data_IF_807573302765
#
_entry.id   IF_807573302765
#
_cell.length_a   1.000
_cell.length_b   1.000
_cell.length_c   1.000
_cell.angle_alpha   90.00
_cell.angle_beta   90.00
_cell.angle_gamma   90.00
#
_symmetry.space_group_name_H-M   'P 1'
#
loop_
_entity.id
_entity.type
_entity.pdbx_description
1 polymer ?
#
# COMPACT_ATOMS: atom_id res chain seq x y z
N UNK A 1 -3.79 -5.65 -2.20
CA UNK A 1 -1.87 -5.34 -2.71
C UNK A 1 -1.83 -5.44 -4.54
N UNK A 2 -2.17 -7.04 -4.69
CA UNK A 2 -1.84 -7.76 -6.24
C UNK A 2 -2.52 -6.74 -7.17
N UNK A 3 -3.93 -6.51 -6.80
CA UNK A 3 -4.82 -5.63 -7.66
C UNK A 3 -4.54 -4.40 -7.56
N UNK A 4 -4.16 -3.33 -6.42
CA UNK A 4 -4.02 -2.38 -6.81
C UNK A 4 -2.86 -1.86 -7.63
N UNK A 5 -1.21 -2.48 -7.45
CA UNK A 5 -0.52 -2.54 -7.85
C UNK A 5 -0.70 -2.42 -9.68
N UNK A 6 -1.68 -3.30 -9.92
CA UNK A 6 -1.90 -3.77 -11.61
C UNK A 6 -2.49 -2.49 -12.12
N UNK A 7 -3.68 -1.98 -11.13
CA UNK A 7 -4.53 -0.71 -10.72
C UNK A 7 -4.00 1.10 -11.32
N UNK A 8 -2.75 0.70 -10.35
CA UNK A 8 -1.90 1.75 -10.34
C UNK A 8 -0.69 1.82 -11.37
N UNK A 9 -0.35 0.65 -12.15
CA UNK A 9 0.51 0.90 -13.49
C UNK A 9 -0.82 1.07 -14.33
N UNK A 10 -1.61 0.66 -14.55
CA UNK A 10 -2.79 1.07 -15.47
C UNK A 10 -3.74 2.38 -15.62
N UNK A 11 -3.63 3.26 -14.25
CA UNK A 11 -4.01 4.44 -14.48
C UNK A 11 -3.55 5.05 -15.64
N UNK A 12 -3.92 6.24 -15.97
CA UNK A 12 -3.82 6.72 -17.38
C UNK A 12 -3.37 8.24 -16.92
N UNK A 13 -3.33 8.20 -15.38
CA UNK A 13 -2.87 9.80 -14.85
C UNK A 13 -0.77 9.99 -15.24
N UNK A 14 -0.27 11.01 -15.17
CA UNK A 14 0.75 11.34 -14.84
C UNK A 14 1.40 10.81 -13.14
N UNK A 15 0.69 11.62 -12.48
CA UNK A 15 1.16 10.92 -11.24
C UNK A 15 -0.51 10.19 -10.93
N UNK A 16 0.61 9.37 -10.33
CA UNK A 16 -0.48 7.82 -9.42
C UNK A 16 -0.14 7.92 -7.88
N UNK A 17 -1.35 8.42 -6.84
CA UNK A 17 -1.35 8.20 -5.69
C UNK A 17 -1.46 6.88 -5.13
N UNK A 18 -0.31 6.05 -4.51
CA UNK A 18 -0.49 4.46 -3.60
C UNK A 18 -0.93 5.16 -2.06
N UNK A 19 -1.93 4.42 -1.55
CA UNK A 19 -2.40 4.34 -0.21
C UNK A 19 -1.18 3.75 0.65
N UNK A 20 -0.67 3.93 1.66
CA UNK A 20 0.23 3.51 2.05
C UNK A 20 1.65 3.62 2.02
N UNK A 21 2.84 2.46 2.11
CA UNK A 21 4.01 3.07 2.21
C UNK A 21 4.39 2.13 0.64
N UNK A 22 5.61 2.57 -0.02
CA UNK A 22 5.42 1.69 -0.97
C UNK A 22 6.30 0.33 -0.32
N UNK A 23 6.42 0.11 0.81
CA UNK A 23 7.02 -1.20 1.46
C UNK A 23 5.70 -2.20 1.84
N UNK A 24 4.86 -1.50 2.00
CA UNK A 24 3.53 -2.05 2.28
C UNK A 24 3.40 -3.48 1.19
N UNK A 25 3.22 -2.93 0.11
CA UNK A 25 3.17 -4.57 -1.13
C UNK A 25 3.89 -5.45 -0.84
N UNK A 26 5.22 -5.88 -0.56
CA UNK A 26 6.06 -6.36 -0.13
C UNK A 26 5.40 -7.36 1.34
N UNK A 27 5.17 -6.69 1.97
CA UNK A 27 4.73 -7.06 3.60
C UNK A 27 3.89 -7.83 3.03
N UNK A 28 2.40 -6.99 2.63
CA UNK A 28 1.00 -8.10 2.13
C UNK A 28 1.45 -9.70 1.56
N UNK A 29 2.09 -9.25 0.61
CA UNK A 29 2.89 -10.74 -0.26
C UNK A 29 3.58 -11.42 0.37
N UNK A 30 4.29 -11.50 1.18
CA UNK A 30 4.76 -12.22 2.07
C UNK A 30 4.10 -12.80 2.95
N UNK A 31 2.89 -11.92 3.80
CA UNK A 31 1.87 -12.83 4.45
C UNK A 31 0.91 -13.28 3.81
N UNK A 32 0.64 -13.24 2.44
CA UNK A 32 -0.02 -14.21 1.58
C UNK A 32 0.78 -15.67 1.41
N UNK A 33 1.92 -15.45 1.00
CA UNK A 33 2.65 -16.75 0.67
C UNK A 33 3.26 -17.79 1.58
N UNK A 34 3.11 -16.78 3.01
CA UNK A 34 3.23 -18.08 4.65
C UNK A 34 2.19 -18.48 4.35
N UNK A 35 1.17 -17.80 4.49
CA UNK A 35 -0.24 -18.14 4.73
C UNK A 35 -0.56 -19.30 3.93
N UNK A 36 -0.25 -19.43 2.44
CA UNK A 36 -0.03 -20.35 1.56
C UNK A 36 1.08 -21.64 2.19
N UNK A 37 2.18 -21.56 2.62
CA UNK A 37 3.13 -22.16 2.91
C UNK A 37 2.80 -23.02 4.40
N UNK A 38 1.51 -22.99 4.91
CA UNK A 38 1.06 -23.15 6.28
C UNK A 38 -0.15 -24.50 5.89
N UNK A 39 -0.12 -24.46 4.52
CA UNK A 39 -0.89 -25.99 4.49
C UNK A 39 -2.73 -25.42 4.21
N UNK A 40 -2.82 -24.47 3.72
CA UNK A 40 -3.86 -23.66 3.25
C UNK A 40 -4.69 -24.45 2.32
N UNK A 41 -5.90 -25.68 2.08
CA UNK A 41 -6.42 -26.33 1.71
C UNK A 41 -6.52 -25.90 -0.03
N UNK A 42 -6.46 -26.50 -1.57
CA UNK A 42 -6.02 -26.22 -2.45
C UNK A 42 -7.08 -26.04 -3.25
N UNK A 43 -7.72 -24.70 -2.51
CA UNK A 43 -8.62 -23.49 -2.73
C UNK A 43 -8.98 -23.24 -3.93
N UNK A 44 -9.83 -22.54 -4.90
CA UNK A 44 -10.02 -21.97 -6.23
C UNK A 44 -8.90 -20.31 -5.46
N UNK A 45 -9.21 -19.58 -4.35
CA UNK A 45 -8.29 -18.81 -3.88
C UNK A 45 -6.91 -18.91 -3.96
N UNK A 46 -6.73 -20.01 -3.45
CA UNK A 46 -4.87 -20.62 -3.62
C UNK A 46 -4.27 -20.43 -4.89
N UNK A 47 -5.06 -20.77 -5.60
CA UNK A 47 -4.11 -21.11 -7.23
C UNK A 47 -4.64 -19.67 -7.84
N UNK A 48 -6.01 -19.00 -7.52
CA UNK A 48 -5.64 -17.41 -8.11
C UNK A 48 -4.77 -16.54 -7.64
N UNK A 49 -4.29 -17.08 -6.38
CA UNK A 49 -2.89 -16.10 -5.59
C UNK A 49 -1.67 -16.53 -6.16
N UNK A 50 -1.75 -17.57 -6.11
CA UNK A 50 -0.66 -18.36 -7.02
C UNK A 50 -0.26 -17.39 -8.58
N UNK A 51 -1.01 -17.66 -9.52
CA UNK A 51 -1.51 -16.93 -10.96
C UNK A 51 -1.01 -14.85 -10.24
N UNK A 52 -0.86 -14.90 -9.29
CA UNK A 52 -1.17 -13.28 -9.52
C UNK A 52 0.31 -12.86 -9.15
N UNK A 53 0.87 -14.13 -8.57
CA UNK A 53 2.49 -13.46 -7.86
C UNK A 53 3.50 -12.90 -8.89
N UNK A 54 3.51 -13.30 -10.00
CA UNK A 54 4.18 -12.41 -10.40
C UNK A 54 4.48 -11.07 -11.38
N UNK A 55 2.89 -11.51 -11.78
CA UNK A 55 2.26 -10.04 -12.27
C UNK A 55 2.35 -9.13 -11.68
N UNK A 56 2.21 -9.34 -9.79
CA UNK A 56 1.92 -8.39 -9.09
C UNK A 56 3.74 -7.76 -8.81
N UNK A 57 4.73 -8.59 -8.72
CA UNK A 57 5.91 -8.07 -8.95
C UNK A 57 6.51 -7.94 -10.17
N UNK A 58 5.53 -7.91 -11.13
CA UNK A 58 6.38 -7.20 -12.22
C UNK A 58 5.45 -5.76 -12.06
N UNK A 59 4.19 -5.55 -11.42
CA UNK A 59 4.00 -4.40 -11.76
C UNK A 59 4.77 -3.66 -10.38
N UNK A 60 4.56 -4.10 -9.50
CA UNK A 60 5.55 -4.01 -8.52
C UNK A 60 6.91 -3.10 -8.28
N UNK A 61 7.99 -3.70 -9.15
CA UNK A 61 9.24 -3.60 -9.73
C UNK A 61 9.10 -2.01 -10.89
N UNK A 62 8.19 -2.33 -11.83
CA UNK A 62 7.94 -1.26 -12.50
C UNK A 62 7.28 -0.13 -11.79
N UNK A 63 6.76 0.01 -10.55
CA UNK A 63 6.11 1.05 -9.93
C UNK A 63 7.66 1.66 -9.17
N UNK A 64 8.46 0.91 -8.37
CA UNK A 64 9.32 1.27 -7.71
C UNK A 64 10.54 1.60 -8.45
N UNK A 65 10.92 1.61 -9.91
CA UNK A 65 11.85 1.89 -10.82
C UNK A 65 11.31 3.39 -10.92
N UNK A 66 9.71 3.22 -11.40
CA UNK A 66 9.87 4.86 -12.16
C UNK A 66 10.38 5.06 -12.83
N UNK A 67 10.66 3.96 -14.16
CA UNK A 67 11.56 4.52 -15.36
C UNK A 67 10.98 5.28 -15.71
N UNK A 68 9.82 5.33 -16.40
CA UNK A 68 9.05 6.48 -16.81
C UNK A 68 9.00 7.59 -17.16
N UNK A 69 9.00 8.64 -17.75
CA UNK A 69 9.29 10.03 -17.70
C UNK A 69 7.78 10.84 -17.74
N UNK A 70 6.69 10.00 -17.93
CA UNK A 70 5.60 10.57 -18.03
C UNK A 70 4.58 9.93 -17.19
N UNK A 71 5.14 9.00 -16.21
CA UNK A 71 4.18 8.68 -14.94
C UNK A 71 4.97 8.30 -13.92
N UNK A 72 4.46 8.75 -12.97
CA UNK A 72 5.21 9.28 -11.30
C UNK A 72 4.25 8.25 -10.77
N UNK A 73 4.58 7.23 -9.88
CA UNK A 73 4.14 6.59 -8.31
C UNK A 73 4.81 7.69 -7.67
N UNK A 74 4.09 7.89 -6.32
CA UNK A 74 3.77 8.42 -5.21
C UNK A 74 2.84 7.49 -4.40
N UNK A 75 3.98 7.45 -3.22
CA UNK A 75 2.78 6.52 -2.32
C UNK A 75 3.02 7.72 -1.04
N UNK A 76 1.55 7.74 -0.54
CA UNK A 76 1.21 8.58 0.55
C UNK A 76 0.64 8.10 1.95
N UNK A 77 2.05 7.61 2.85
CA UNK A 77 1.44 7.14 4.23
C UNK A 77 0.74 7.65 5.02
N UNK A 78 -0.22 7.76 5.48
CA UNK A 78 -1.21 8.44 6.59
C UNK A 78 -0.64 8.58 7.85
N UNK A 79 0.15 7.42 8.47
CA UNK A 79 0.64 7.44 9.72
C UNK A 79 1.79 6.52 9.34
N UNK A 80 2.90 7.69 9.99
CA UNK A 80 4.44 7.30 10.06
C UNK A 80 4.72 7.15 11.16
N UNK A 81 5.59 6.45 11.83
CA UNK A 81 6.16 6.64 12.83
C UNK A 81 8.25 6.92 12.36
N UNK A 82 8.32 7.05 11.61
CA UNK A 82 9.23 6.87 11.13
C UNK A 82 10.46 8.27 11.20
N UNK A 83 11.87 8.27 10.98
CA UNK A 83 12.57 9.16 11.98
C UNK A 83 13.95 9.55 10.94
N UNK A 84 13.41 9.75 9.52
CA UNK A 84 14.70 9.74 8.48
C UNK A 84 15.15 11.20 9.07
N UNK A 85 14.70 12.22 8.77
CA UNK A 85 14.72 13.52 9.32
C UNK A 85 15.24 14.00 10.58
N UNK A 86 14.34 13.14 11.74
CA UNK A 86 14.65 13.46 12.76
C UNK A 86 15.68 12.59 13.80
N UNK A 87 16.84 11.59 12.71
CA UNK A 87 18.03 11.00 13.37
C UNK A 87 19.15 11.61 12.99
N UNK A 88 18.74 12.25 11.18
CA UNK A 88 19.51 13.12 10.48
C UNK A 88 20.07 14.53 11.59
N UNK A 89 18.56 15.39 12.23
CA UNK A 89 19.01 16.22 13.23
C UNK A 89 18.95 16.14 14.41
N UNK A 90 19.53 14.79 15.02
CA UNK A 90 19.75 14.17 16.59
C UNK A 90 18.45 15.06 17.39
N UNK A 91 17.44 14.77 16.68
CA UNK A 91 16.67 15.15 17.61
C UNK A 91 15.85 14.08 18.63
N UNK A 92 14.81 14.26 19.60
CA UNK A 92 14.46 13.45 21.13
C UNK A 92 13.55 12.10 20.02
N UNK A 93 13.97 11.09 20.63
CA UNK A 93 13.34 9.73 20.29
C UNK A 93 11.51 9.89 20.34
N UNK A 94 11.43 10.28 21.21
CA UNK A 94 10.12 10.60 21.42
C UNK A 94 8.87 10.95 20.52
N UNK A 95 10.00 11.79 19.30
CA UNK A 95 9.01 12.64 18.31
C UNK A 95 8.66 11.79 17.00
N UNK A 96 7.95 11.51 16.57
CA UNK A 96 8.27 11.09 14.81
C UNK A 96 8.37 12.37 13.80
N UNK A 97 8.99 12.67 12.79
CA UNK A 97 9.17 13.24 11.53
C UNK A 97 7.92 14.08 11.40
N UNK A 98 7.12 13.44 11.12
CA UNK A 98 5.35 14.16 10.77
C UNK A 98 5.32 15.43 11.64
N UNK A 99 4.87 14.89 12.52
CA UNK A 99 4.67 15.61 13.63
C UNK A 99 5.75 17.44 13.96
N UNK A 100 6.98 16.73 14.11
CA UNK A 100 8.00 17.42 14.18
C UNK A 100 8.23 18.81 13.14
N UNK A 101 7.60 18.22 11.72
CA UNK A 101 7.63 19.07 10.32
C UNK A 101 6.07 19.70 10.26
N UNK A 102 5.74 19.45 10.93
CA UNK A 102 4.08 20.17 10.90
C UNK A 102 4.34 21.18 11.61
N UNK A 103 5.06 21.80 12.37
CA UNK A 103 5.35 22.51 13.11
C UNK A 103 6.45 23.50 13.07
N UNK A 104 7.45 22.55 12.31
CA UNK A 104 8.88 23.78 11.61
C UNK A 104 8.50 24.33 10.15
N UNK A 105 7.83 23.27 9.27
CA UNK A 105 8.01 23.68 7.52
C UNK A 105 6.75 24.59 7.66
N UNK A 106 7.11 25.77 6.82
CA UNK A 106 6.35 26.75 6.54
C UNK A 106 5.24 25.70 5.09
N UNK A 107 4.29 26.87 4.72
CA UNK A 107 3.33 26.01 3.86
C UNK A 107 4.14 26.08 2.57
N UNK A 108 4.05 25.60 1.62
CA UNK A 108 4.68 25.08 0.39
C UNK A 108 6.22 24.95 0.48
N UNK A 109 6.92 24.66 1.87
CA UNK A 109 8.12 24.11 2.06
C UNK A 109 7.52 22.11 2.04
N UNK A 110 9.13 21.99 1.40
CA UNK A 110 10.17 20.39 1.68
C UNK A 110 10.83 20.15 2.38
N UNK A 111 11.37 19.14 2.71
CA UNK A 111 12.30 18.70 3.08
C UNK A 111 13.36 18.19 1.90
N UNK A 112 14.69 17.96 1.74
CA UNK A 112 15.72 17.41 0.94
C UNK A 112 15.23 16.17 0.28
N UNK A 113 15.41 15.02 -0.47
CA UNK A 113 14.93 13.84 -0.38
C UNK A 113 15.76 13.24 0.28
N UNK A 114 15.39 12.50 1.56
CA UNK A 114 16.29 10.98 1.74
C UNK A 114 15.94 9.77 1.69
N UNK A 115 17.19 9.05 1.84
CA UNK A 115 17.23 7.54 1.49
C UNK A 115 15.88 6.75 2.57
N UNK A 116 15.06 6.09 2.11
CA UNK A 116 14.07 5.63 2.78
C UNK A 116 14.64 4.83 4.02
N UNK A 117 14.47 4.91 5.39
CA UNK A 117 15.33 4.12 6.44
C UNK A 117 14.90 2.43 6.01
N UNK A 118 15.99 2.05 6.43
CA UNK A 118 15.75 0.26 6.56
C UNK A 118 15.09 0.05 7.33
N UNK A 119 13.92 -1.34 7.31
CA UNK A 119 13.48 -2.11 8.26
C UNK A 119 14.52 -2.50 9.56
N UNK A 120 14.42 -3.19 10.62
CA UNK A 120 15.28 -3.44 11.75
C UNK A 120 15.51 -4.59 11.23
N UNK A 121 14.61 -6.07 10.64
CA UNK A 121 14.68 -6.72 9.84
C UNK A 121 14.39 -6.71 8.21
N UNK A 122 15.22 -7.74 7.71
CA UNK A 122 16.30 -7.43 6.22
C UNK A 122 14.31 -8.24 5.73
N UNK A 123 13.72 -7.41 4.89
CA UNK A 123 12.69 -7.83 4.01
C UNK A 123 12.84 -9.06 3.04
N UNK A 124 12.22 -9.73 3.13
CA UNK A 124 12.01 -11.20 2.56
C UNK A 124 10.91 -11.63 1.94
N UNK A 125 10.86 -12.22 1.20
CA UNK A 125 9.26 -13.07 0.71
C UNK A 125 9.78 -14.47 0.80
N UNK A 126 9.05 -15.38 0.83
CA UNK A 126 8.57 -16.63 1.28
C UNK A 126 7.95 -17.20 0.19
N UNK A 127 9.07 -17.04 -0.68
CA UNK A 127 8.90 -17.85 -2.27
C UNK A 127 9.19 -19.43 -1.80
N UNK A 128 9.63 -19.86 -1.10
CA UNK A 128 9.59 -21.56 -0.84
C UNK A 128 8.42 -22.10 -1.15
N UNK A 129 6.80 -21.40 -0.91
CA UNK A 129 5.63 -21.84 -1.02
C UNK A 129 5.16 -21.37 -2.27
N UNK A 130 6.03 -20.84 -3.41
CA UNK A 130 6.00 -21.33 -5.07
C UNK A 130 5.72 -22.96 -5.62
N UNK A 131 5.83 -23.08 -6.79
CA UNK A 131 5.27 -24.17 -7.73
C UNK A 131 6.95 -23.77 -7.93
N UNK A 132 7.94 -24.91 -8.14
CA UNK A 132 8.91 -24.79 -9.16
C UNK A 132 9.37 -24.28 -10.57
N UNK A 133 7.86 -24.44 -11.03
CA UNK A 133 8.15 -23.57 -12.16
C UNK A 133 8.05 -22.16 -12.42
N UNK A 134 7.40 -21.95 -11.38
CA UNK A 134 7.16 -19.93 -11.06
C UNK A 134 8.58 -19.67 -9.98
N UNK A 135 9.38 -20.40 -9.30
CA UNK A 135 10.17 -20.03 -8.89
C UNK A 135 11.21 -18.89 -8.96
N UNK A 136 11.71 -19.63 -10.29
CA UNK A 136 13.22 -18.82 -10.88
C UNK A 136 12.77 -17.63 -11.31
N UNK A 137 11.69 -17.20 -11.97
CA UNK A 137 11.31 -16.09 -12.21
C UNK A 137 10.92 -15.13 -11.40
N UNK A 138 9.94 -15.29 -10.22
CA UNK A 138 9.82 -15.31 -8.86
C UNK A 138 10.89 -14.49 -8.49
N UNK A 139 11.93 -15.37 -8.11
CA UNK A 139 12.83 -15.08 -7.08
C UNK A 139 14.20 -13.83 -8.70
N UNK A 140 14.12 -13.98 -9.84
CA UNK A 140 14.83 -12.73 -10.30
C UNK A 140 14.13 -11.37 -9.64
N UNK A 141 12.55 -11.40 -10.04
CA UNK A 141 11.54 -10.52 -9.69
C UNK A 141 11.92 -9.36 -8.45
N UNK A 142 11.94 -10.29 -7.27
CA UNK A 142 12.08 -10.29 -6.14
C UNK A 142 13.52 -9.54 -5.88
N UNK A 143 14.11 -10.29 -6.33
CA UNK A 143 15.80 -9.35 -6.25
C UNK A 143 15.89 -8.02 -6.85
N UNK A 144 15.42 -8.11 -8.14
CA UNK A 144 15.15 -6.61 -8.95
C UNK A 144 14.38 -5.25 -7.60
N UNK A 145 13.38 -6.19 -6.87
CA UNK A 145 12.66 -5.45 -6.66
C UNK A 145 13.01 -5.02 -5.06
N UNK A 146 14.23 -5.74 -4.37
CA UNK A 146 14.53 -5.55 -3.33
C UNK A 146 15.61 -4.29 -3.01
N UNK A 147 16.12 -4.28 -4.78
CA UNK A 147 17.06 -3.60 -5.60
C UNK A 147 16.65 -2.28 -5.57
N UNK A 148 15.47 -2.28 -6.09
CA UNK A 148 14.35 -1.17 -6.13
C UNK A 148 14.17 -0.17 -5.14
N UNK A 149 13.88 -0.81 -4.51
CA UNK A 149 13.19 -0.20 -2.66
C UNK A 149 14.23 0.37 -2.37
N UNK A 150 15.93 0.08 -2.15
CA UNK A 150 16.83 0.68 -1.85
C UNK A 150 17.23 2.16 -2.65
N UNK A 151 16.18 2.14 -3.48
CA UNK A 151 16.46 3.58 -4.03
C UNK A 151 15.08 4.16 -4.05
N UNK A 152 14.14 4.37 -2.77
CA UNK A 152 13.49 4.79 -2.79
C UNK A 152 13.78 5.90 -1.63
N UNK A 153 13.61 7.42 -2.06
CA UNK A 153 13.49 8.27 -0.90
C UNK A 153 11.88 8.58 -0.73
N UNK A 154 12.85 9.29 0.52
CA UNK A 154 11.19 10.05 1.22
C UNK A 154 11.36 11.62 1.29
N UNK A 155 10.21 12.22 0.67
CA UNK A 155 10.58 13.50 1.40
C UNK A 155 8.85 14.02 2.26
N UNK A 156 9.50 15.14 2.52
CA UNK A 156 8.29 15.90 3.47
C UNK A 156 7.96 17.46 3.00
N UNK A 157 6.13 17.58 2.84
CA UNK A 157 6.01 18.54 1.94
C UNK A 157 4.73 18.80 2.99
N UNK A 158 5.08 20.68 3.26
CA UNK A 158 3.55 20.72 3.96
C UNK A 158 2.76 21.88 2.72
N UNK A 159 1.84 21.06 2.21
CA UNK A 159 1.09 22.14 1.41
C UNK A 159 0.98 23.45 1.62
N UNK A 160 -0.10 23.39 2.71
CA UNK A 160 -1.11 24.42 3.25
C UNK A 160 -0.98 24.23 4.87
N UNK A 161 -1.09 25.47 5.54
CA UNK A 161 -0.84 25.71 6.72
C UNK A 161 -1.95 25.11 7.26
N UNK A 162 -2.83 24.81 7.21
CA UNK A 162 -3.84 24.20 8.15
C UNK A 162 -3.74 22.02 7.57
N UNK A 163 -2.66 21.89 7.02
CA UNK A 163 -2.82 20.53 6.38
C UNK A 163 -0.85 20.40 7.67
N UNK A 164 -0.89 19.42 8.19
CA UNK A 164 0.42 18.22 8.46
C UNK A 164 1.12 18.20 7.15
N UNK A 165 2.33 17.37 8.00
CA UNK A 165 3.89 17.72 6.71
C UNK A 165 3.30 16.23 6.01
N UNK A 166 2.73 16.24 5.11
CA UNK A 166 2.45 14.93 4.05
C UNK A 166 4.00 14.49 3.59
N UNK A 167 4.27 13.33 4.26
CA UNK A 167 5.38 12.04 3.50
C UNK A 167 5.06 11.64 3.12
N UNK A 168 5.76 11.92 2.00
CA UNK A 168 5.79 11.35 0.23
C UNK A 168 7.21 10.18 -0.05
N UNK A 169 6.69 9.06 -0.61
CA UNK A 169 7.71 8.03 -0.72
C UNK A 169 7.66 7.82 -2.47
N UNK A 170 8.83 7.90 -3.40
CA UNK A 170 9.23 8.16 -4.80
C UNK A 170 10.34 7.75 -5.03
N UNK A 171 10.77 6.82 -6.22
CA UNK A 171 11.38 6.49 -6.79
C UNK A 171 12.90 7.87 -6.68
N UNK A 172 13.72 7.58 -6.09
CA UNK A 172 15.22 8.50 -6.75
C UNK A 172 15.45 8.70 -7.97
N UNK A 173 14.58 8.15 -8.83
CA UNK A 173 14.53 8.50 -10.00
C UNK A 173 13.66 10.02 -10.31
N UNK A 174 12.65 9.86 -9.79
CA UNK A 174 11.92 11.18 -9.09
C UNK A 174 12.37 12.04 -8.76
N UNK A 175 13.26 11.76 -7.33
CA UNK A 175 13.73 12.68 -5.93
C UNK A 175 14.70 13.49 -6.90
N UNK A 176 15.45 12.58 -7.51
CA UNK A 176 16.68 13.41 -8.00
C UNK A 176 16.75 14.35 -9.12
N UNK A 177 15.76 14.69 -9.89
CA UNK A 177 15.25 15.72 -11.04
C UNK A 177 14.00 16.37 -10.50
N UNK A 178 14.70 17.88 -10.70
CA UNK A 178 13.81 19.13 -9.84
C UNK A 178 12.56 19.17 -10.67
N UNK A 179 12.58 18.57 -12.01
CA UNK A 179 11.60 18.72 -12.84
C UNK A 179 10.37 17.50 -12.85
N UNK A 180 10.93 16.56 -12.27
CA UNK A 180 10.12 15.25 -12.23
C UNK A 180 9.42 15.92 -10.60
N UNK A 181 10.23 16.38 -9.96
CA UNK A 181 9.83 16.22 -8.56
C UNK A 181 8.93 17.33 -8.31
N UNK A 182 8.95 18.44 -8.92
CA UNK A 182 8.50 19.80 -8.81
C UNK A 182 6.75 19.39 -9.65
N UNK A 183 6.91 18.59 -10.57
CA UNK A 183 5.54 18.04 -11.23
C UNK A 183 4.89 17.15 -10.23
N UNK A 184 5.34 16.43 -9.26
CA UNK A 184 4.79 15.54 -8.04
C UNK A 184 4.17 16.62 -6.85
N UNK A 185 5.27 17.30 -6.26
CA UNK A 185 4.81 18.47 -5.64
C UNK A 185 3.71 18.79 -6.38
N UNK A 186 3.89 20.10 -7.31
CA UNK A 186 2.42 20.65 -8.08
C UNK A 186 1.30 19.59 -7.86
N UNK A 187 1.02 18.38 -8.21
CA UNK A 187 -0.14 17.20 -8.14
C UNK A 187 -0.54 17.58 -7.17
N UNK A 188 0.17 17.26 -5.60
CA UNK A 188 0.19 16.68 -4.45
C UNK A 188 -0.73 18.22 -3.72
N UNK A 189 -0.02 19.35 -3.95
CA UNK A 189 -0.79 20.71 -3.65
C UNK A 189 -2.36 20.55 -4.33
N UNK A 190 -1.96 20.21 -5.60
CA UNK A 190 -3.99 20.68 -6.18
C UNK A 190 -4.51 19.72 -5.51
N UNK A 191 -4.26 18.42 -5.22
CA UNK A 191 -5.04 17.43 -5.02
C UNK A 191 -5.59 17.38 -3.20
N UNK A 192 -4.64 18.20 -2.78
CA UNK A 192 -4.98 18.49 -1.15
C UNK A 192 -5.46 19.74 -0.55
N UNK A 193 -6.04 20.55 -2.23
CA UNK A 193 -7.10 21.83 -1.80
C UNK A 193 -8.15 22.10 -0.85
N UNK A 194 -8.55 21.22 -0.38
CA UNK A 194 -9.77 21.08 0.70
C UNK A 194 -9.36 21.04 1.92
N UNK A 195 -10.29 22.25 2.47
CA UNK A 195 -9.22 22.14 4.18
C UNK A 195 -9.96 21.17 4.42
N UNK A 196 -10.87 20.77 4.79
CA UNK A 196 -11.69 19.36 5.52
C UNK A 196 -10.68 17.56 5.28
N UNK A 197 -9.66 17.58 4.06
CA UNK A 197 -9.16 16.36 3.88
C UNK A 197 -7.61 16.51 4.22
N UNK A 198 -7.29 15.80 4.97
CA UNK A 198 -5.88 15.72 5.56
C UNK A 198 -4.83 14.97 4.78
N UNK A 199 -5.24 14.56 2.97
CA UNK A 199 -4.97 13.93 2.63
C UNK A 199 -4.82 14.08 1.10
N UNK A 200 -4.35 13.76 -0.33
CA UNK A 200 -4.96 13.58 -1.16
C UNK A 200 -5.76 13.34 -1.72
N UNK A 201 -7.33 14.00 -2.61
CA UNK A 201 -8.32 13.95 -2.46
C UNK A 201 -9.07 12.58 -3.71
N UNK A 202 -8.09 11.71 -4.64
CA UNK A 202 -7.55 10.52 -5.42
C UNK A 202 -8.00 9.93 -3.96
N UNK A 203 -6.90 9.75 -2.86
CA UNK A 203 -6.68 8.39 -2.15
C UNK A 203 -7.92 8.67 -0.99
N UNK A 204 -8.42 9.99 -0.72
CA UNK A 204 -9.56 10.14 0.13
C UNK A 204 -10.85 9.44 -0.91
N UNK A 205 -11.00 9.72 -2.14
CA UNK A 205 -12.11 9.05 -2.68
C UNK A 205 -12.05 7.56 -2.67
N UNK A 206 -10.91 7.32 -2.94
CA UNK A 206 -10.23 5.26 -3.30
C UNK A 206 -11.14 4.82 -1.92
N UNK A 207 -10.59 5.25 -0.74
CA UNK A 207 -11.07 4.82 0.45
C UNK A 207 -12.64 4.69 0.78
N UNK A 208 -13.28 6.19 0.53
CA UNK A 208 -14.59 6.25 0.63
C UNK A 208 -15.58 5.25 -0.63
N UNK A 209 -14.95 4.76 -1.42
CA UNK A 209 -15.36 4.07 -2.53
C UNK A 209 -15.53 2.49 -1.68
N UNK A 210 -14.28 1.88 -1.50
CA UNK A 210 -13.90 0.50 -0.96
C UNK A 210 -15.00 0.51 0.20
N UNK A 211 -14.70 1.29 1.40
CA UNK A 211 -15.32 1.48 2.28
C UNK A 211 -16.99 1.54 2.31
N UNK A 212 -17.77 2.34 1.12
CA UNK A 212 -19.14 1.86 0.55
C UNK A 212 -19.32 0.26 0.08
N UNK A 213 -18.70 -0.12 -0.52
CA UNK A 213 -18.40 -1.24 -1.09
C UNK A 213 -18.35 -2.68 0.19
N UNK A 214 -17.68 -2.38 0.85
CA UNK A 214 -17.62 -2.84 2.06
C UNK A 214 -19.00 -3.38 2.51
N UNK A 215 -19.51 -2.19 2.79
CA UNK A 215 -21.16 -2.65 3.55
C UNK A 215 -22.01 -3.60 2.91
N UNK A 216 -21.78 -3.76 1.64
CA UNK A 216 -22.04 -4.97 0.35
C UNK A 216 -21.64 -6.46 1.04
N UNK A 217 -20.34 -6.23 1.77
CA UNK A 217 -19.90 -8.09 2.51
C UNK A 217 -21.04 -8.63 3.36
N UNK A 218 -21.87 -7.67 3.99
CA UNK A 218 -23.18 -8.52 4.83
C UNK A 218 -23.57 -9.34 3.84
N UNK A 219 -24.33 -8.36 2.41
CA UNK A 219 -25.47 -9.40 1.87
C UNK A 219 -24.55 -10.48 1.22
N UNK A 220 -23.48 -10.34 0.24
CA UNK A 220 -22.73 -11.80 0.09
C UNK A 220 -22.71 -12.73 1.01
N UNK A 221 -22.22 -12.09 2.21
CA UNK A 221 -21.92 -13.03 3.63
C UNK A 221 -23.68 -14.42 3.70
N UNK A 222 -24.30 -13.25 3.32
CA UNK A 222 -26.34 -13.72 3.42
C UNK A 222 -26.63 -14.72 2.51
N UNK A 223 -26.00 -14.43 1.23
CA UNK A 223 -26.26 -15.25 -0.22
C UNK A 223 -25.68 -16.66 -0.22
N UNK A 224 -24.16 -16.12 0.46
CA UNK A 224 -23.53 -17.24 0.25
C UNK A 224 -23.82 -18.35 1.50
N UNK A 225 -24.44 -18.35 2.66
CA UNK A 225 -24.97 -19.25 3.63
C UNK A 225 -26.25 -19.50 3.06
N UNK A 226 -27.07 -18.66 2.23
CA UNK A 226 -28.37 -19.32 2.10
C UNK A 226 -28.20 -20.40 0.80
N UNK A 227 -26.75 -19.69 -0.41
CA UNK A 227 -26.31 -21.25 -1.06
C UNK A 227 -26.23 -22.55 -0.51
N UNK A 228 -25.02 -22.69 0.69
CA UNK A 228 -24.23 -23.46 1.36
C UNK A 228 -25.67 -23.85 1.91
N UNK A 229 -26.47 -23.33 2.74
CA UNK A 229 -27.66 -24.40 3.44
C UNK A 229 -28.30 -25.22 2.27
N UNK A 230 -29.04 -24.29 1.43
CA UNK A 230 -29.82 -25.14 -0.22
C UNK A 230 -28.64 -26.21 -0.52
N UNK A 231 -27.86 -26.41 -0.53
CA UNK A 231 -26.80 -27.59 -1.37
C UNK A 231 -27.07 -28.29 0.07
N UNK A 232 -26.55 -28.07 1.35
CA UNK A 232 -26.75 -28.94 2.04
C UNK A 232 -27.76 -29.69 2.89
N UNK A 233 -28.57 -29.45 2.27
CA UNK A 233 -30.57 -29.88 2.50
C UNK A 233 -30.64 -29.16 3.71
N UNK A 234 -30.64 -28.33 4.48
CA UNK A 234 -30.38 -27.60 6.01
C UNK A 234 -29.63 -28.76 7.14
N UNK A 235 -29.04 -30.11 6.87
CA UNK A 235 -28.58 -30.81 7.84
C UNK A 235 -27.69 -30.18 8.80
N UNK A 236 -27.14 -28.75 8.49
CA UNK A 236 -26.01 -28.37 9.03
C UNK A 236 -26.09 -26.91 9.25
N UNK A 237 -27.63 -26.14 8.95
CA UNK A 237 -27.45 -24.85 8.67
C UNK A 237 -27.53 -24.40 10.38
N UNK A 238 -27.26 -24.57 11.40
CA UNK A 238 -26.94 -23.95 12.50
C UNK A 238 -25.30 -23.68 12.68
N UNK A 239 -24.64 -24.99 11.92
CA UNK A 239 -23.05 -25.07 11.94
C UNK A 239 -22.77 -23.86 10.96
N UNK A 240 -23.18 -24.05 9.74
CA UNK A 240 -22.76 -22.66 8.63
C UNK A 240 -23.54 -21.60 9.52
N UNK A 241 -24.35 -21.28 10.14
CA UNK A 241 -24.81 -19.94 10.78
C UNK A 241 -23.58 -19.38 11.51
N UNK A 242 -23.69 -20.83 12.25
CA UNK A 242 -22.31 -20.06 13.77
C UNK A 242 -20.88 -20.09 12.93
N UNK A 243 -20.47 -20.30 12.00
CA UNK A 243 -19.20 -20.63 11.46
C UNK A 243 -19.28 -19.36 10.29
N UNK A 244 -20.38 -18.85 9.64
CA UNK A 244 -20.18 -17.33 8.72
C UNK A 244 -21.04 -16.16 9.57
N UNK A 245 -21.23 -16.60 10.71
CA UNK A 245 -21.41 -15.38 11.73
C UNK A 245 -20.28 -15.04 12.41
N UNK A 246 -19.64 -14.05 12.12
CA UNK A 246 -18.87 -13.34 12.86
C UNK A 246 -19.23 -13.15 14.66
N UNK A 247 -18.84 -13.66 15.44
CA UNK A 247 -19.26 -13.62 17.24
C UNK A 247 -18.91 -12.29 17.77
N UNK A 248 -18.69 -11.00 16.67
CA UNK A 248 -18.66 -9.77 17.26
C UNK A 248 -20.13 -9.05 17.57
N UNK A 249 -20.59 -8.92 18.64
CA UNK A 249 -21.49 -8.37 19.12
C UNK A 249 -21.29 -6.91 18.38
N UNK A 250 -22.01 -6.42 17.42
CA UNK A 250 -21.71 -4.62 17.17
C UNK A 250 -21.49 -3.73 17.76
N UNK A 251 -20.32 -3.57 18.45
CA UNK A 251 -20.46 -2.30 19.65
C UNK A 251 -20.79 -0.63 18.48
N UNK A 252 -22.09 -0.88 17.97
CA UNK A 252 -22.59 0.52 17.17
C UNK A 252 -21.95 1.64 17.86
N UNK A 253 -21.08 2.46 17.73
CA UNK A 253 -20.33 3.92 17.70
C UNK A 253 -20.00 4.42 16.50
#
# INVERSE_FOLDING_TARGET
MAMELSLAVRAPHEVVFLDGSLTTPLISLNEALTALARGLPPLALSSHLLGQIEPALDCYQQILRSERSDKHWVAAPKYTTRREIGRLLDWPVAYDDRGMLTTILLPGELTLPQPLQPPEQKWHLNLHALPSALKEHAQRLYEAVMAALQQISVVYYRPFAWLPALRIEVSTSIASSPERLALVIQALRHQCGTPSILEPYPLYLADRMVKSLASGIAAFRQLTSQQIAEQSQGEMLSEIFLALHGYRTDTGR
#
